data_IF_341856267576
#
_entry.id   IF_341856267576
#
_cell.length_a   1.000
_cell.length_b   1.000
_cell.length_c   1.000
_cell.angle_alpha   90.00
_cell.angle_beta   90.00
_cell.angle_gamma   90.00
#
_symmetry.space_group_name_H-M   'P 1'
#
loop_
_entity.id
_entity.type
_entity.pdbx_description
1 polymer ?
#
# COMPACT_ATOMS: atom_id res chain seq x y z
N UNK A 1 9.71 2.22 -0.98
CA UNK A 1 9.68 2.25 -1.97
C UNK A 1 9.17 3.57 -2.43
N UNK A 2 9.19 4.44 -3.46
CA UNK A 2 8.13 5.13 -3.62
C UNK A 2 7.18 4.05 -4.81
N UNK A 3 5.57 4.86 -5.04
CA UNK A 3 4.66 3.97 -5.93
C UNK A 3 5.06 4.57 -7.29
N UNK A 4 5.71 5.73 -7.34
CA UNK A 4 6.30 6.52 -8.73
C UNK A 4 7.46 7.30 -8.21
N UNK A 5 8.44 6.84 -9.24
CA UNK A 5 9.63 8.08 -8.79
C UNK A 5 10.30 8.21 -10.87
N UNK A 6 10.57 9.55 -11.08
CA UNK A 6 11.27 10.02 -12.59
C UNK A 6 9.89 9.66 -13.39
N UNK A 7 8.74 10.28 -12.95
CA UNK A 7 7.60 9.72 -13.84
C UNK A 7 7.19 7.95 -14.56
N UNK A 8 7.98 7.16 -13.27
CA UNK A 8 7.59 5.60 -13.89
C UNK A 8 6.90 5.00 -12.54
N UNK A 9 5.70 4.71 -13.04
CA UNK A 9 4.89 3.72 -12.15
C UNK A 9 5.79 2.89 -11.84
N UNK A 10 6.39 2.32 -10.27
CA UNK A 10 7.23 1.37 -10.16
C UNK A 10 6.31 0.23 -9.30
N UNK A 11 5.27 0.62 -8.50
CA UNK A 11 4.56 -0.30 -7.85
C UNK A 11 3.36 -0.66 -8.31
N UNK A 12 2.86 -1.84 -8.64
CA UNK A 12 1.90 -2.50 -9.58
C UNK A 12 1.45 -3.85 -8.84
N UNK A 13 0.11 -3.97 -8.94
CA UNK A 13 -0.06 -5.37 -8.68
C UNK A 13 1.07 -6.66 -8.78
N UNK A 14 1.20 -6.64 -10.58
CA UNK A 14 2.52 -7.87 -10.61
C UNK A 14 3.55 -7.67 -9.85
N UNK A 15 4.08 -6.22 -9.85
CA UNK A 15 5.28 -6.19 -9.26
C UNK A 15 5.49 -6.49 -7.49
N UNK A 16 3.64 -6.79 -6.75
CA UNK A 16 3.98 -6.99 -5.11
C UNK A 16 3.80 -8.47 -4.87
N UNK A 17 2.86 -8.81 -6.16
CA UNK A 17 3.14 -10.80 -6.13
C UNK A 17 4.44 -11.09 -6.91
N UNK A 18 5.22 -10.54 -7.75
CA UNK A 18 6.30 -11.10 -7.94
C UNK A 18 7.78 -10.70 -6.76
N UNK A 19 7.30 -10.03 -5.87
CA UNK A 19 8.28 -9.58 -4.89
C UNK A 19 7.81 -10.60 -3.35
N UNK A 20 6.88 -10.74 -3.88
CA UNK A 20 6.02 -11.87 -2.17
C UNK A 20 6.55 -13.59 -2.92
N UNK A 21 6.63 -13.74 -4.34
CA UNK A 21 6.95 -14.56 -4.82
C UNK A 21 8.44 -15.17 -4.32
N UNK A 22 9.22 -13.77 -4.39
CA UNK A 22 10.39 -14.00 -3.85
C UNK A 22 10.84 -13.87 -2.84
N UNK A 23 10.01 -13.88 -1.80
CA UNK A 23 10.07 -13.71 -0.26
C UNK A 23 10.09 -12.28 0.47
N UNK A 24 10.08 -11.34 -0.26
CA UNK A 24 10.26 -9.76 0.12
C UNK A 24 9.24 -9.54 0.40
N UNK A 25 8.97 -8.33 1.30
CA UNK A 25 7.86 -7.15 1.71
C UNK A 25 8.00 -5.84 0.70
N UNK A 26 7.00 -5.69 0.48
CA UNK A 26 6.57 -4.42 -0.17
C UNK A 26 6.38 -2.98 0.83
N UNK A 27 6.73 -2.28 1.03
CA UNK A 27 6.13 -1.24 1.52
C UNK A 27 6.67 0.06 1.00
N UNK A 28 5.75 1.01 1.19
CA UNK A 28 5.54 2.15 -0.16
C UNK A 28 5.35 3.78 0.98
N UNK A 29 6.50 4.22 0.32
CA UNK A 29 6.62 5.66 1.09
C UNK A 29 6.10 6.51 -0.52
N UNK A 30 6.43 8.15 -0.47
CA UNK A 30 5.17 8.43 0.86
C UNK A 30 3.72 8.53 0.36
N UNK A 31 2.79 7.78 0.62
CA UNK A 31 1.51 7.89 0.46
C UNK A 31 0.45 8.58 1.26
N UNK A 32 -0.09 9.87 1.05
CA UNK A 32 -1.35 11.05 1.89
C UNK A 32 -2.58 10.97 1.53
N UNK A 33 -2.75 10.43 -0.06
CA UNK A 33 -3.83 10.86 -0.40
C UNK A 33 -4.73 9.18 0.07
N UNK A 34 -5.94 9.19 0.43
CA UNK A 34 -6.52 8.63 1.20
C UNK A 34 -6.85 7.29 -0.43
N UNK A 35 -7.79 7.83 -1.68
CA UNK A 35 -7.58 6.65 -2.76
C UNK A 35 -6.53 6.26 -2.47
N UNK A 36 -5.58 6.73 -2.63
CA UNK A 36 -4.30 5.57 -2.73
C UNK A 36 -3.77 4.19 -2.22
N UNK A 37 -3.96 5.28 -0.95
CA UNK A 37 -3.61 4.52 0.48
C UNK A 37 -5.10 2.89 0.54
N UNK A 38 -6.26 2.81 0.33
CA UNK A 38 -7.15 2.06 -0.24
C UNK A 38 -6.56 1.20 -1.28
N UNK A 39 -6.14 1.67 -2.73
CA UNK A 39 -5.79 0.91 -3.94
C UNK A 39 -4.50 0.02 -3.28
N UNK A 40 -3.55 0.98 -2.67
CA UNK A 40 -2.34 0.19 -2.37
C UNK A 40 -2.59 -1.10 -1.34
N UNK A 41 -3.20 -0.64 -0.53
CA UNK A 41 -4.05 -2.27 0.74
C UNK A 41 -4.30 -3.00 -0.36
N UNK A 42 -5.89 -2.64 -1.14
CA UNK A 42 -6.65 -3.75 -1.88
C UNK A 42 -5.44 -4.25 -2.74
N UNK A 43 -4.15 -3.62 -3.22
CA UNK A 43 -2.90 -4.27 -4.10
C UNK A 43 -2.20 -5.41 -3.03
N UNK A 44 -2.09 -5.35 -1.71
CA UNK A 44 -1.57 -6.13 -0.83
C UNK A 44 -0.29 -5.40 -0.75
N UNK A 45 -0.20 -4.39 -0.50
CA UNK A 45 1.08 -4.09 -0.33
C UNK A 45 1.27 -4.48 1.62
N UNK A 46 2.65 -4.59 2.07
CA UNK A 46 2.89 -4.76 3.75
C UNK A 46 2.89 -3.90 4.42
N UNK A 47 3.37 -2.12 4.03
CA UNK A 47 2.54 -1.25 4.41
C UNK A 47 3.21 -0.29 3.95
N UNK A 48 2.81 0.95 4.18
CA UNK A 48 2.77 2.51 3.79
C UNK A 48 3.14 3.51 4.73
N UNK A 49 4.07 4.25 4.21
CA UNK A 49 4.83 5.68 4.81
C UNK A 49 3.80 6.38 4.33
N UNK A 50 3.26 7.88 5.90
CA UNK A 50 2.96 8.12 4.96
C UNK A 50 2.89 9.76 6.33
N UNK A 51 3.26 10.89 5.74
CA UNK A 51 2.88 11.99 6.39
C UNK A 51 1.56 12.71 6.80
N UNK A 52 0.61 12.04 6.52
CA UNK A 52 -0.83 11.86 7.08
C UNK A 52 -1.44 10.65 8.00
N UNK A 53 -0.93 10.79 9.01
CA UNK A 53 -1.21 9.64 9.94
C UNK A 53 -2.12 9.07 10.37
N UNK A 54 -2.95 10.38 10.59
CA UNK A 54 -4.63 10.11 10.92
C UNK A 54 -5.51 9.51 10.27
N UNK A 55 -5.23 10.13 8.36
CA UNK A 55 -6.01 9.14 7.45
C UNK A 55 -5.85 7.69 7.48
N UNK A 56 -3.99 7.52 7.07
CA UNK A 56 -3.53 6.19 7.14
C UNK A 56 -4.18 4.97 8.45
N UNK A 57 -3.91 5.56 9.25
CA UNK A 57 -4.88 4.88 10.52
C UNK A 57 -6.08 4.68 10.26
N UNK A 58 -6.90 5.87 10.18
CA UNK A 58 -8.14 5.65 9.81
C UNK A 58 -8.26 4.20 8.51
N UNK A 59 -7.85 4.40 7.80
CA UNK A 59 -7.97 3.86 6.35
C UNK A 59 -7.40 2.11 6.69
N UNK A 60 -6.13 1.77 7.72
CA UNK A 60 -5.93 0.84 8.15
C UNK A 60 -6.96 0.11 8.65
N UNK A 61 -7.43 0.63 9.68
CA UNK A 61 -8.20 0.08 10.63
C UNK A 61 -9.66 -0.19 9.75
N UNK A 62 -10.54 0.53 8.83
CA UNK A 62 -11.39 0.22 8.04
C UNK A 62 -10.82 -0.91 7.34
N UNK A 63 -9.82 -0.66 6.55
CA UNK A 63 -9.52 -2.31 6.15
C UNK A 63 -9.34 -3.25 6.51
N UNK A 64 -8.59 -3.31 7.71
CA UNK A 64 -8.73 -4.34 8.40
C UNK A 64 -10.09 -5.39 9.11
N UNK A 65 -11.26 -4.08 9.50
CA UNK A 65 -12.49 -4.47 9.68
C UNK A 65 -12.86 -5.20 9.07
N UNK A 66 -12.83 -4.73 7.50
CA UNK A 66 -13.44 -5.73 5.88
C UNK A 66 -12.85 -7.17 5.98
N UNK A 67 -11.31 -7.26 6.15
CA UNK A 67 -11.07 -8.64 5.96
C UNK A 67 -11.28 -9.42 6.95
N UNK A 68 -11.88 -8.53 8.42
CA UNK A 68 -11.99 -10.15 8.99
C UNK A 68 -13.66 -10.44 8.59
N UNK A 69 -14.10 -10.21 7.85
CA UNK A 69 -15.52 -10.59 7.80
C UNK A 69 -15.89 -11.62 6.51
N UNK A 70 -14.51 -11.75 5.79
CA UNK A 70 -14.20 -12.68 4.54
C UNK A 70 -13.48 -13.81 5.50
#
# INVERSE_FOLDING_TARGET
MPECAEGVRIVSPRFIRDAHHGGFKVQVWTVDEEPDMRRLLEWGVDGLISNRLDVAVRIRDAFLARRKMD
#
